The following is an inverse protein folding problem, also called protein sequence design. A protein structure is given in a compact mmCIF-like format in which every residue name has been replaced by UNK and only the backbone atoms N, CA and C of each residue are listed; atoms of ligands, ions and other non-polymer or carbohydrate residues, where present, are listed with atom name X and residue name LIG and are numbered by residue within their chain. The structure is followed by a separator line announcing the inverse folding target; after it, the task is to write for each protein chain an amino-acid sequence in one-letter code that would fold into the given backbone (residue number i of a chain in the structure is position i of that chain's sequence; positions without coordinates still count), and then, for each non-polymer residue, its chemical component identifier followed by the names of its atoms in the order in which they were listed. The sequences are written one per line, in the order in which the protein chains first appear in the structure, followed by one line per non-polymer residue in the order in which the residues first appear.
data_IF_356453525412
#
_entry.id   IF_356453525412
#
_cell.length_a   1.000
_cell.length_b   1.000
_cell.length_c   1.000
_cell.angle_alpha   90.00
_cell.angle_beta   90.00
_cell.angle_gamma   90.00
#
_symmetry.space_group_name_H-M   'P 1'
#
loop_
_entity.id
_entity.type
_entity.pdbx_description
1 polymer ?
#
# COMPACT_ATOMS: atom_id res chain seq x y z
N UNK A 1 -6.63 1.34 0.92
CA UNK A 1 -7.58 0.80 2.37
C UNK A 1 -7.84 -0.61 1.99
N UNK A 2 -8.84 -0.81 1.33
CA UNK A 2 -8.94 -2.65 0.54
C UNK A 2 -7.95 -3.21 -0.14
N UNK A 3 -7.00 -2.76 -0.57
CA UNK A 3 -5.94 -3.46 -1.27
C UNK A 3 -4.92 -3.63 -0.13
N UNK A 4 -5.42 -3.45 1.09
CA UNK A 4 -4.17 -3.95 1.96
C UNK A 4 -5.21 -5.32 2.97
N UNK A 5 -6.42 -5.33 3.08
CA UNK A 5 -7.33 -5.78 3.69
C UNK A 5 -6.91 -7.17 2.40
N UNK A 6 -7.30 -7.40 1.18
CA UNK A 6 -7.32 -8.07 -0.06
C UNK A 6 -5.87 -8.73 0.06
N UNK A 7 -4.96 -8.28 0.49
CA UNK A 7 -3.66 -8.73 0.56
C UNK A 7 -4.26 -9.66 1.64
N UNK A 8 -4.23 -8.93 2.72
CA UNK A 8 -4.16 -9.97 4.18
C UNK A 8 -5.07 -11.24 3.90
N UNK A 9 -5.69 -10.92 3.49
CA UNK A 9 -7.06 -12.44 3.10
C UNK A 9 -6.44 -13.21 2.08
N UNK A 10 -5.88 -12.67 1.53
CA UNK A 10 -5.35 -13.70 0.13
C UNK A 10 -4.28 -14.35 0.82
N UNK A 11 -3.41 -14.34 1.88
CA UNK A 11 -2.15 -14.75 2.93
C UNK A 11 -2.68 -15.60 3.60
N UNK A 12 -3.89 -15.04 4.34
CA UNK A 12 -4.89 -16.25 5.06
C UNK A 12 -5.26 -17.41 3.88
N UNK A 13 -5.74 -17.14 2.80
CA UNK A 13 -6.81 -18.40 2.53
C UNK A 13 -5.58 -18.96 1.54
N UNK A 14 -4.11 -18.51 1.50
CA UNK A 14 -2.86 -19.50 1.30
C UNK A 14 -2.90 -19.93 2.07
N UNK A 15 -2.65 -20.09 3.70
CA UNK A 15 -2.37 -20.87 4.90
C UNK A 15 -1.11 -20.08 5.23
N UNK A 16 -0.58 -19.13 4.76
CA UNK A 16 0.55 -17.97 4.79
C UNK A 16 0.11 -17.49 6.15
N UNK A 17 1.00 -17.73 7.45
CA UNK A 17 1.16 -16.68 8.57
C UNK A 17 2.01 -15.48 8.08
N UNK A 18 1.79 -14.48 8.59
CA UNK A 18 2.31 -13.15 8.45
C UNK A 18 3.58 -13.25 8.97
N UNK A 19 3.77 -13.91 10.36
CA UNK A 19 5.14 -14.35 10.69
C UNK A 19 5.62 -14.92 10.45
N UNK A 20 5.77 -15.80 9.86
CA UNK A 20 7.06 -16.37 8.89
C UNK A 20 7.20 -15.47 7.71
N UNK A 21 6.65 -14.35 7.34
CA UNK A 21 7.01 -13.95 6.09
C UNK A 21 7.29 -12.63 6.22
N UNK A 22 7.46 -12.64 7.70
CA UNK A 22 8.33 -11.01 7.89
C UNK A 22 9.70 -10.93 8.45
N UNK A 23 10.62 -10.43 7.43
CA UNK A 23 11.60 -10.06 6.95
C UNK A 23 12.27 -10.45 5.93
N UNK A 24 11.26 -11.49 4.96
CA UNK A 24 11.71 -11.80 3.95
C UNK A 24 11.62 -10.98 2.75
N UNK A 25 12.39 -11.32 1.61
CA UNK A 25 12.38 -11.03 0.38
C UNK A 25 11.46 -11.11 -0.82
N UNK A 26 10.67 -10.71 -0.01
CA UNK A 26 8.97 -10.67 -0.61
C UNK A 26 8.53 -9.76 -1.43
N UNK A 27 8.48 -9.51 -2.72
CA UNK A 27 8.38 -8.65 -3.47
C UNK A 27 7.32 -7.47 -3.83
N UNK A 28 6.77 -6.83 -3.87
CA UNK A 28 5.44 -6.26 -4.20
C UNK A 28 4.94 -5.10 -5.49
N UNK A 29 4.39 -6.06 -6.87
CA UNK A 29 3.94 -5.04 -7.22
C UNK A 29 2.82 -5.07 -7.57
N UNK A 30 2.01 -3.34 -7.64
CA UNK A 30 1.21 -3.20 -7.80
C UNK A 30 0.60 -2.24 -8.70
N UNK A 31 -0.14 -2.80 -9.85
CA UNK A 31 -0.94 -1.79 -11.24
C UNK A 31 -1.42 -1.13 -10.54
N UNK A 32 -1.82 0.41 -10.83
CA UNK A 32 -2.90 1.33 -10.94
C UNK A 32 -2.81 1.97 -11.94
N UNK A 33 -3.93 2.35 -12.65
CA UNK A 33 -3.73 3.04 -13.49
C UNK A 33 -4.26 5.15 -12.86
N UNK A 34 -5.63 4.72 -12.52
CA UNK A 34 -6.10 5.91 -11.41
C UNK A 34 -5.52 6.16 -10.18
N UNK A 35 -5.39 7.44 -9.83
CA UNK A 35 -5.29 8.44 -8.56
C UNK A 35 -6.70 9.37 -8.67
N UNK A 36 -7.51 8.99 -8.64
CA UNK A 36 -8.94 10.34 -8.96
C UNK A 36 -8.69 11.17 -7.42
N UNK A 37 -8.44 9.95 -6.35
CA UNK A 37 -8.66 10.26 -4.74
C UNK A 37 -7.91 11.27 -4.43
N UNK A 38 -6.63 11.63 -4.97
CA UNK A 38 -5.35 12.66 -5.17
C UNK A 38 -5.75 13.78 -5.81
N UNK A 39 -6.67 13.90 -6.93
CA UNK A 39 -7.14 14.79 -7.48
C UNK A 39 -8.19 15.36 -6.78
N UNK A 40 -9.09 14.85 -6.46
CA UNK A 40 -9.97 15.05 -5.24
C UNK A 40 -9.69 15.82 -4.40
N UNK A 41 -9.10 15.44 -3.30
CA UNK A 41 -8.42 16.33 -2.16
C UNK A 41 -7.84 17.76 -2.37
N UNK A 42 -7.28 17.54 -3.61
CA UNK A 42 -6.23 18.88 -4.17
C UNK A 42 -7.03 19.56 -4.68
N UNK A 43 -8.45 19.40 -4.74
CA UNK A 43 -9.29 20.84 -5.28
C UNK A 43 -9.22 21.75 -3.64
N UNK A 44 -9.05 21.39 -2.69
CA UNK A 44 -9.13 22.20 -1.67
C UNK A 44 -7.88 22.33 -1.33
N UNK A 45 -6.99 23.24 -0.89
CA UNK A 45 -5.69 23.34 -0.62
C UNK A 45 -6.20 23.83 0.94
N UNK A 46 -7.08 24.57 1.53
CA UNK A 46 -7.44 25.06 3.19
C UNK A 46 -7.54 23.80 4.12
N UNK A 47 -8.13 22.88 3.16
CA UNK A 47 -8.93 21.67 3.87
C UNK A 47 -7.58 20.36 3.98
N UNK A 48 -6.34 20.83 2.63
CA UNK A 48 -5.40 19.48 2.59
C UNK A 48 -4.91 19.00 3.65
N UNK A 49 -4.76 17.76 4.10
CA UNK A 49 -4.56 16.99 5.17
C UNK A 49 -2.80 17.00 5.01
N UNK A 50 -2.42 17.29 6.34
CA UNK A 50 -0.84 17.50 6.48
C UNK A 50 0.42 15.87 5.69
N UNK A 51 -0.55 14.94 6.29
CA UNK A 51 -0.55 13.30 5.72
C UNK A 51 -0.90 13.08 4.32
N UNK A 52 -1.59 14.48 3.76
CA UNK A 52 -2.18 13.65 2.46
C UNK A 52 -1.26 13.25 1.12
N UNK A 53 0.08 13.99 1.55
CA UNK A 53 1.05 13.15 0.79
C UNK A 53 1.51 12.24 0.53
N UNK A 54 1.84 11.79 2.22
CA UNK A 54 2.25 10.46 2.38
C UNK A 54 1.17 9.52 2.39
N UNK A 55 0.02 9.67 2.00
CA UNK A 55 -1.77 9.25 2.47
C UNK A 55 -1.77 8.51 1.02
N UNK A 56 -1.65 9.53 -0.12
CA UNK A 56 -2.09 8.97 -1.57
C UNK A 56 -1.39 9.50 -2.41
N UNK A 57 0.08 9.41 -2.62
CA UNK A 57 1.26 9.28 -3.30
C UNK A 57 1.08 7.80 -3.64
N UNK A 58 1.40 7.52 -5.60
CA UNK A 58 1.32 6.06 -6.30
C UNK A 58 2.01 5.24 -5.61
N UNK A 59 2.93 5.76 -5.18
CA UNK A 59 4.60 5.17 -4.84
C UNK A 59 3.96 4.22 -3.44
N UNK A 60 3.00 4.75 -2.41
CA UNK A 60 3.05 4.86 -1.09
C UNK A 60 2.33 3.16 -1.32
N UNK A 61 1.40 3.43 -2.33
CA UNK A 61 0.50 2.12 -2.66
C UNK A 61 1.14 0.90 -2.55
N UNK A 62 2.40 0.57 -3.00
CA UNK A 62 3.11 -0.46 -3.06
C UNK A 62 3.73 -0.64 -1.62
N UNK A 63 4.35 0.67 -1.50
CA UNK A 63 5.41 0.60 0.17
C UNK A 63 4.67 0.49 1.33
N UNK A 64 3.43 0.86 1.37
CA UNK A 64 2.61 0.39 2.96
C UNK A 64 2.19 -0.73 2.81
N UNK A 65 2.08 -1.78 2.15
CA UNK A 65 1.79 -3.25 2.21
C UNK A 65 3.69 -3.79 2.37
N UNK A 66 4.44 -3.36 1.85
CA UNK A 66 6.17 -3.62 2.05
C UNK A 66 5.93 -3.25 3.52
N UNK A 67 5.99 -2.40 3.85
CA UNK A 67 6.11 -1.63 5.01
C UNK A 67 5.51 -2.55 6.40
N UNK A 68 4.10 -2.61 6.13
CA UNK A 68 3.12 -3.17 6.96
C UNK A 68 3.34 -4.93 7.39
N UNK A 69 3.68 -5.15 6.13
CA UNK A 69 4.37 -6.90 6.56
C UNK A 69 5.88 -6.79 6.30
N UNK A 70 6.06 -6.23 6.38
CA UNK A 70 8.08 -6.24 7.19
C UNK A 70 8.34 -6.94 5.67
N UNK A 71 8.32 -6.88 4.63
CA UNK A 71 8.95 -6.93 3.10
C UNK A 71 10.31 -6.45 2.72
N UNK A 72 11.28 -6.87 2.42
CA UNK A 72 12.44 -6.80 2.24
C UNK A 72 12.73 -6.41 0.77
N UNK A 73 11.62 -7.17 -0.04
CA UNK A 73 11.99 -7.11 -1.69
C UNK A 73 11.79 -5.77 -2.11
N UNK A 74 11.88 -5.54 -3.70
CA UNK A 74 11.27 -4.80 -4.49
C UNK A 74 10.10 -4.36 -4.00
N UNK A 75 9.81 -3.18 -3.81
CA UNK A 75 8.41 -2.41 -4.17
C UNK A 75 7.80 -1.50 -5.13
N UNK A 76 7.29 -1.71 -5.82
CA UNK A 76 6.87 -0.86 -7.32
C UNK A 76 5.26 -0.91 -7.61
N UNK A 77 5.41 0.20 -8.24
CA UNK A 77 3.45 0.45 -8.22
C UNK A 77 3.36 1.25 -10.09
#
# INVERSE_FOLDING_TARGET
RILMETVYDSLCAAGQRIEDLRGSSTSVYVGLMCDDWSGIIAKDLDVFPQYGATGMARSIMANRISYFFDWHGPSMT
#
